data_IF_990214103686
#
_entry.id   IF_990214103686
#
_cell.length_a   1.000
_cell.length_b   1.000
_cell.length_c   1.000
_cell.angle_alpha   90.00
_cell.angle_beta   90.00
_cell.angle_gamma   90.00
#
_symmetry.space_group_name_H-M   'P 1'
#
loop_
_entity.id
_entity.type
_entity.pdbx_description
1 polymer ?
#
# COMPACT_ATOMS: atom_id res chain seq x y z
N UNK A 1 -7.51 12.79 -21.84
CA UNK A 1 -6.97 11.28 -22.36
C UNK A 1 -5.66 10.58 -21.96
N UNK A 2 -5.86 10.67 -20.14
CA UNK A 2 -4.60 9.98 -19.68
C UNK A 2 -4.77 8.66 -18.85
N UNK A 3 -6.41 8.77 -18.97
CA UNK A 3 -7.03 7.53 -17.85
C UNK A 3 -6.32 5.94 -18.61
N UNK A 4 -6.57 5.73 -20.08
CA UNK A 4 -6.59 5.02 -20.73
C UNK A 4 -4.90 4.40 -20.81
N UNK A 5 -4.21 5.64 -20.79
CA UNK A 5 -2.72 5.20 -21.17
C UNK A 5 -2.20 4.53 -19.77
N UNK A 6 -2.46 5.33 -18.56
CA UNK A 6 -2.41 4.81 -17.54
C UNK A 6 -2.46 3.34 -17.25
N UNK A 7 -3.99 2.89 -17.26
CA UNK A 7 -4.84 1.99 -17.31
C UNK A 7 -4.06 0.61 -17.54
N UNK A 8 -3.61 0.93 -19.11
CA UNK A 8 -2.66 -0.18 -20.12
C UNK A 8 -1.29 -0.12 -19.59
N UNK A 9 -0.36 0.95 -18.67
CA UNK A 9 0.66 0.67 -18.06
C UNK A 9 0.56 -0.70 -17.01
N UNK A 10 -0.39 -0.12 -16.22
CA UNK A 10 -0.87 -1.23 -15.31
C UNK A 10 -0.80 -2.62 -15.74
N UNK A 11 -1.68 -2.63 -16.27
CA UNK A 11 -2.25 -4.15 -17.12
C UNK A 11 -0.98 -4.72 -17.43
N UNK A 12 -0.20 -3.84 -18.20
CA UNK A 12 1.09 -4.73 -18.49
C UNK A 12 1.99 -4.77 -17.90
N UNK A 13 2.04 -3.92 -16.97
CA UNK A 13 3.17 -4.31 -15.83
C UNK A 13 2.67 -5.61 -14.76
N UNK A 14 1.56 -5.31 -14.70
CA UNK A 14 0.75 -6.96 -14.09
C UNK A 14 0.66 -8.05 -15.00
N UNK A 15 0.67 -8.32 -16.09
CA UNK A 15 0.75 -9.48 -17.14
C UNK A 15 1.45 -10.52 -16.58
N UNK A 16 2.54 -10.07 -16.38
CA UNK A 16 3.74 -11.44 -16.32
C UNK A 16 4.38 -11.27 -14.41
N UNK A 17 2.77 -10.61 -13.55
CA UNK A 17 3.28 -10.46 -12.35
C UNK A 17 3.15 -11.59 -11.50
N UNK A 18 3.64 -12.33 -10.95
CA UNK A 18 3.30 -13.78 -10.29
C UNK A 18 3.51 -13.57 -8.97
N UNK A 19 2.23 -13.43 -8.03
CA UNK A 19 2.50 -13.19 -6.95
C UNK A 19 3.15 -14.33 -5.68
N UNK A 20 2.92 -15.71 -6.01
CA UNK A 20 4.04 -16.71 -5.87
C UNK A 20 5.19 -16.52 -5.45
N UNK A 21 5.90 -15.63 -6.95
CA UNK A 21 7.39 -15.33 -7.29
C UNK A 21 8.07 -14.39 -5.95
N UNK A 22 9.01 -15.01 -5.37
CA UNK A 22 10.09 -14.11 -4.70
C UNK A 22 10.69 -12.88 -6.07
N UNK A 23 10.62 -11.87 -5.71
CA UNK A 23 11.35 -11.36 -6.69
C UNK A 23 12.42 -10.68 -6.19
N UNK A 24 13.74 -10.57 -6.91
CA UNK A 24 15.08 -10.01 -5.98
C UNK A 24 14.62 -8.33 -5.32
N UNK A 25 15.51 -8.53 -4.60
CA UNK A 25 15.41 -6.82 -3.95
C UNK A 25 16.19 -6.30 -4.72
N UNK A 26 14.98 -5.19 -5.05
CA UNK A 26 15.35 -3.80 -5.96
C UNK A 26 16.58 -2.83 -5.21
N UNK A 27 17.63 -3.45 -4.84
CA UNK A 27 18.58 -2.22 -4.21
C UNK A 27 18.09 -0.75 -4.52
N UNK A 28 17.32 -0.02 -3.83
CA UNK A 28 17.46 1.42 -3.60
C UNK A 28 18.49 2.03 -2.77
N UNK A 29 19.21 2.94 -2.92
CA UNK A 29 19.93 3.64 -1.92
C UNK A 29 19.48 5.01 -1.40
N UNK A 30 18.50 5.37 -2.05
CA UNK A 30 17.58 6.47 -1.40
C UNK A 30 17.27 6.66 0.03
N UNK A 31 16.79 7.69 0.42
CA UNK A 31 16.52 7.97 2.37
C UNK A 31 15.15 7.34 2.73
N UNK A 32 15.61 6.73 3.29
CA UNK A 32 14.49 5.17 4.31
C UNK A 32 13.07 6.41 4.69
N UNK A 33 12.36 5.22 4.25
CA UNK A 33 11.01 6.27 4.29
C UNK A 33 10.02 6.73 5.67
N UNK A 34 10.03 7.86 6.31
CA UNK A 34 9.62 7.87 7.45
C UNK A 34 7.83 8.20 6.99
N UNK A 35 6.60 7.67 8.13
CA UNK A 35 5.57 7.93 7.62
C UNK A 35 5.03 9.26 8.87
N UNK A 36 4.68 10.19 8.23
CA UNK A 36 4.01 11.59 9.05
C UNK A 36 2.72 12.30 8.91
N UNK A 37 2.10 12.45 9.66
CA UNK A 37 0.64 11.92 10.15
C UNK A 37 0.32 13.22 8.74
N UNK A 38 -0.11 14.49 8.20
CA UNK A 38 -0.38 14.48 6.59
C UNK A 38 -0.07 13.86 5.49
N UNK A 39 0.90 13.08 5.26
CA UNK A 39 0.93 11.59 4.18
C UNK A 39 -0.21 10.66 4.80
N UNK A 40 -0.27 10.44 6.08
CA UNK A 40 -1.35 9.35 6.71
C UNK A 40 -2.39 9.93 6.38
N UNK A 41 -2.85 10.67 6.45
CA UNK A 41 -4.20 11.65 6.47
C UNK A 41 -4.85 11.45 4.69
N UNK A 42 -3.64 12.08 3.95
CA UNK A 42 -3.96 11.99 2.42
C UNK A 42 -4.04 10.67 2.28
N UNK A 43 -3.45 9.39 2.64
CA UNK A 43 -3.65 7.70 2.37
C UNK A 43 -4.67 7.35 2.75
N UNK A 44 -5.44 7.58 4.11
CA UNK A 44 -6.77 7.51 5.11
C UNK A 44 -7.98 7.96 3.96
N UNK A 45 -7.66 9.20 3.27
CA UNK A 45 -8.33 9.93 2.83
C UNK A 45 -8.90 9.06 1.37
N UNK A 46 -7.53 8.15 0.83
CA UNK A 46 -7.62 7.77 -0.29
C UNK A 46 -8.04 6.52 -0.02
N UNK A 47 -8.05 5.85 0.67
CA UNK A 47 -8.35 4.61 1.00
C UNK A 47 -10.24 4.22 0.92
N UNK A 48 -10.20 5.63 1.76
CA UNK A 48 -11.81 5.52 1.79
C UNK A 48 -12.43 6.09 0.69
N UNK A 49 -11.70 7.00 0.01
CA UNK A 49 -12.74 7.22 -1.47
C UNK A 49 -12.72 6.21 -2.44
N UNK A 50 -11.45 5.30 -2.28
CA UNK A 50 -11.50 3.84 -3.36
C UNK A 50 -12.66 2.40 -2.72
N UNK A 51 -13.08 2.49 -1.12
CA UNK A 51 -13.86 1.82 -0.77
C UNK A 51 -15.14 2.26 -0.98
N UNK A 52 -15.38 3.56 -1.26
CA UNK A 52 -16.93 4.07 -1.83
C UNK A 52 -16.98 4.04 -3.17
N UNK A 53 -15.63 4.53 -4.07
CA UNK A 53 -16.33 4.01 -5.27
C UNK A 53 -16.60 2.18 -5.72
N UNK A 54 -16.26 1.48 -5.24
CA UNK A 54 -16.75 0.42 -5.19
C UNK A 54 -17.42 -0.16 -4.08
N UNK A 55 -18.21 0.63 -3.69
CA UNK A 55 -19.57 0.52 -2.70
C UNK A 55 -19.05 -0.54 -1.74
N UNK A 56 -18.01 -0.69 -1.08
CA UNK A 56 -17.79 -1.62 0.21
C UNK A 56 -17.87 -0.78 1.56
N UNK A 57 -18.39 -1.32 2.33
CA UNK A 57 -18.43 -0.86 3.79
C UNK A 57 -17.31 0.07 4.53
N UNK A 58 -17.20 1.12 4.41
CA UNK A 58 -15.81 2.14 4.91
C UNK A 58 -15.96 2.33 6.13
N UNK A 59 -17.55 1.76 6.75
CA UNK A 59 -17.58 2.52 8.24
C UNK A 59 -16.17 2.45 9.32
N UNK A 60 -15.58 1.09 8.80
CA UNK A 60 -14.39 0.29 9.27
C UNK A 60 -12.84 0.70 9.24
N UNK A 61 -13.03 1.03 7.97
CA UNK A 61 -11.69 1.82 7.35
C UNK A 61 -10.91 2.67 8.63
N UNK A 62 -9.36 2.48 8.11
CA UNK A 62 -8.39 2.64 9.03
C UNK A 62 -8.71 4.43 8.94
N UNK A 63 -8.10 5.10 9.87
CA UNK A 63 -8.48 6.49 10.22
C UNK A 63 -6.71 6.89 10.57
N UNK A 64 -6.94 8.54 11.04
CA UNK A 64 -5.81 9.34 11.43
C UNK A 64 -5.52 8.33 12.63
N UNK A 65 -6.44 8.06 13.32
CA UNK A 65 -5.77 7.94 14.81
C UNK A 65 -4.98 6.54 15.13
N UNK A 66 -5.05 6.01 13.87
CA UNK A 66 -3.94 4.71 13.30
C UNK A 66 -2.65 5.08 13.32
N UNK A 67 -2.23 6.24 13.23
CA UNK A 67 -1.02 6.78 12.52
C UNK A 67 0.23 6.24 13.18
N UNK A 68 0.17 5.66 14.64
CA UNK A 68 1.44 5.62 15.17
C UNK A 68 1.41 3.76 15.19
N UNK A 69 0.54 3.57 15.30
CA UNK A 69 0.20 1.90 15.23
C UNK A 69 0.94 1.78 13.62
N UNK A 70 0.76 2.30 12.34
CA UNK A 70 1.05 2.36 11.07
C UNK A 70 2.52 2.89 10.82
N UNK A 71 2.94 3.99 11.61
CA UNK A 71 4.13 4.32 11.63
C UNK A 71 4.89 3.48 12.05
N UNK A 72 4.96 2.97 12.95
CA UNK A 72 5.71 1.83 13.56
C UNK A 72 5.84 0.19 12.86
N UNK A 73 4.69 -0.48 12.64
CA UNK A 73 4.31 -0.89 11.58
C UNK A 73 5.40 -1.05 10.31
N UNK A 74 4.76 -0.19 9.72
CA UNK A 74 6.02 0.45 8.39
C UNK A 74 8.18 0.49 8.97
N UNK A 75 7.97 0.66 10.08
CA UNK A 75 9.62 1.34 10.35
C UNK A 75 9.72 0.03 10.61
N UNK A 76 9.44 -1.26 11.16
CA UNK A 76 10.03 -2.79 11.29
C UNK A 76 9.72 -3.69 10.11
N UNK A 77 9.31 -2.92 8.69
CA UNK A 77 8.91 -4.41 7.60
C UNK A 77 9.50 -3.74 6.60
N UNK A 78 9.33 -4.59 5.85
CA UNK A 78 9.79 -4.45 4.04
C UNK A 78 8.46 -4.65 3.39
N UNK A 79 9.21 -4.58 1.67
CA UNK A 79 8.07 -4.70 1.02
C UNK A 79 8.27 -6.23 0.41
N UNK A 80 6.46 -7.07 0.43
CA UNK A 80 5.87 -8.08 0.40
C UNK A 80 6.88 -8.84 -1.22
N UNK A 81 6.72 -7.76 -1.78
CA UNK A 81 7.15 -8.49 -2.75
C UNK A 81 8.20 -8.76 -3.74
N UNK A 82 9.67 -7.68 -3.17
CA UNK A 82 10.73 -7.27 -3.19
C UNK A 82 11.52 -7.43 -2.17
N UNK A 83 11.24 -7.72 -0.81
CA UNK A 83 11.60 -7.81 0.96
C UNK A 83 12.40 -6.62 0.81
N UNK A 84 12.30 -5.37 0.24
CA UNK A 84 13.24 -4.44 1.04
C UNK A 84 12.63 -3.40 1.26
N UNK A 85 13.93 -2.69 2.06
CA UNK A 85 13.31 -1.65 2.93
C UNK A 85 12.35 -0.39 2.16
N UNK A 86 11.09 -0.15 2.46
CA UNK A 86 10.55 1.53 2.50
C UNK A 86 11.35 2.62 2.53
N UNK A 87 11.98 3.20 0.90
CA UNK A 87 12.50 4.28 0.53
C UNK A 87 11.27 5.24 0.20
N UNK A 88 12.08 6.72 0.21
CA UNK A 88 11.59 7.50 -0.99
C UNK A 88 10.95 7.36 -2.40
N UNK A 89 11.64 6.69 -2.81
CA UNK A 89 11.08 5.85 -4.21
C UNK A 89 10.30 4.71 -4.11
N UNK A 90 10.77 3.62 -3.20
CA UNK A 90 9.56 2.43 -2.58
C UNK A 90 8.69 2.53 -1.47
N UNK A 91 7.68 4.01 -1.77
CA UNK A 91 6.98 4.41 -0.91
C UNK A 91 5.56 3.02 -0.50
N UNK A 92 5.37 2.66 1.18
CA UNK A 92 4.69 1.54 0.64
C UNK A 92 3.06 1.47 0.83
N UNK A 93 2.52 0.84 1.05
CA UNK A 93 0.90 0.92 0.21
C UNK A 93 0.19 -0.12 1.69
N UNK A 94 -0.85 0.07 2.06
CA UNK A 94 -1.96 -1.04 2.97
C UNK A 94 -2.42 -1.57 1.59
N UNK A 95 -2.11 -2.22 0.78
CA UNK A 95 -2.63 -3.50 0.01
C UNK A 95 -3.57 -4.09 0.58
N UNK A 96 -4.39 -4.85 -0.02
CA UNK A 96 -6.04 -5.32 0.97
C UNK A 96 -5.67 -6.82 0.27
N UNK A 97 -5.18 -7.70 1.29
CA UNK A 97 -5.44 -9.24 1.19
C UNK A 97 -6.41 -9.61 0.71
N UNK A 98 -8.04 -8.82 1.08
CA UNK A 98 -9.62 -9.19 0.24
C UNK A 98 -9.81 -7.94 -0.31
N UNK A 99 -9.79 -8.11 -1.56
CA UNK A 99 -10.00 -7.27 -2.27
C UNK A 99 -11.52 -6.51 -2.21
N UNK A 100 -12.71 -7.46 -1.93
CA UNK A 100 -14.21 -7.34 -1.48
C UNK A 100 -14.27 -6.86 -0.18
N UNK A 101 -13.56 -6.66 0.58
CA UNK A 101 -13.42 -6.28 1.89
C UNK A 101 -12.67 -4.79 2.04
N UNK A 102 -13.13 -3.86 2.85
CA UNK A 102 -12.45 -2.07 3.23
C UNK A 102 -11.17 -2.23 3.64
N UNK A 103 -10.24 -1.17 3.71
CA UNK A 103 -9.40 -0.94 4.44
C UNK A 103 -9.28 -1.32 5.49
N UNK A 104 -9.52 -1.91 6.36
CA UNK A 104 -9.16 -1.80 7.89
C UNK A 104 -8.31 -2.67 8.54
N UNK A 105 -8.15 -2.43 9.60
CA UNK A 105 -6.64 -2.38 10.22
C UNK A 105 -6.63 -3.76 10.52
N UNK A 106 -7.27 -5.63 9.47
CA UNK A 106 -7.25 -6.46 9.95
C UNK A 106 -6.99 -7.44 7.95
N UNK A 107 -7.13 -6.03 7.23
CA UNK A 107 -7.34 -6.47 6.30
C UNK A 107 -6.14 -5.94 5.30
N UNK A 108 -5.22 -5.71 5.78
CA UNK A 108 -3.98 -4.98 4.79
C UNK A 108 -2.73 -6.40 5.03
N UNK A 109 -2.13 -6.38 3.62
CA UNK A 109 -1.40 -7.57 3.89
C UNK A 109 -0.10 -7.33 4.95
N UNK A 110 0.46 -8.38 6.07
CA UNK A 110 1.08 -8.17 6.44
C UNK A 110 2.32 -7.80 6.07
N UNK A 111 2.82 -6.82 6.22
CA UNK A 111 4.10 -6.20 6.17
C UNK A 111 5.40 -7.45 6.43
N UNK A 112 6.02 -8.11 5.99
CA UNK A 112 7.04 -9.39 6.59
C UNK A 112 8.04 -8.80 7.51
N UNK A 113 7.69 -8.64 8.87
CA UNK A 113 8.64 -8.40 10.10
C UNK A 113 9.80 -9.34 9.66
#
# INVERSE_FOLDING_TARGET
MAACANAIKYALAYKDFDISKNYPPSIDSSYKFVLYPSYWKYKVDGYRFQDQIKHRDYSNNVSVNGFEYFKQLLESSVCAICGDKFTVNNKPTLDRINNNLPHTKDNHEGFNP
#
